data_IF_625084104325
#
_entry.id   IF_625084104325
#
_cell.length_a   1.000
_cell.length_b   1.000
_cell.length_c   1.000
_cell.angle_alpha   90.00
_cell.angle_beta   90.00
_cell.angle_gamma   90.00
#
_symmetry.space_group_name_H-M   'P 1'
#
loop_
_entity.id
_entity.type
_entity.pdbx_description
1 polymer ?
#
# COMPACT_ATOMS: atom_id res chain seq x y z
N UNK A 1 -2.07 23.90 26.69
CA UNK A 1 -1.40 22.53 27.02
C UNK A 1 -2.70 22.06 26.09
N UNK A 2 -3.50 22.27 25.40
CA UNK A 2 -3.74 22.03 24.22
C UNK A 2 -3.03 22.01 22.50
N UNK A 3 -3.07 23.13 22.60
CA UNK A 3 -1.96 23.95 21.47
C UNK A 3 -0.86 22.95 21.23
N UNK A 4 -0.05 22.82 22.39
CA UNK A 4 1.14 22.07 23.09
C UNK A 4 1.12 20.46 22.56
N UNK A 5 0.03 19.77 22.48
CA UNK A 5 -0.57 18.26 22.13
C UNK A 5 -0.70 18.44 20.69
N UNK A 6 -1.23 19.38 20.07
CA UNK A 6 -1.68 19.17 18.92
C UNK A 6 -0.02 19.21 18.32
N UNK A 7 0.61 20.03 18.67
CA UNK A 7 2.00 20.12 17.84
C UNK A 7 2.76 19.06 17.95
N UNK A 8 2.48 18.40 19.28
CA UNK A 8 3.27 17.28 19.30
C UNK A 8 3.11 16.28 18.48
N UNK A 9 1.43 16.03 18.25
CA UNK A 9 0.86 15.19 17.49
C UNK A 9 1.05 15.16 16.10
N UNK A 10 1.43 16.66 15.56
CA UNK A 10 2.14 16.78 14.24
C UNK A 10 3.65 16.26 14.30
N UNK A 11 4.30 16.81 15.09
CA UNK A 11 5.80 15.89 14.87
C UNK A 11 5.71 14.86 14.78
N UNK A 12 4.95 14.14 15.83
CA UNK A 12 4.57 12.61 15.79
C UNK A 12 4.50 11.84 14.14
N UNK A 13 3.34 12.52 13.75
CA UNK A 13 2.93 12.26 12.83
C UNK A 13 3.98 11.86 11.77
N UNK A 14 4.96 13.52 11.35
CA UNK A 14 5.90 13.57 10.55
C UNK A 14 6.92 12.97 10.67
N UNK A 15 7.61 12.53 11.68
CA UNK A 15 8.57 11.62 12.26
C UNK A 15 8.09 10.27 11.94
N UNK A 16 6.84 9.65 12.00
CA UNK A 16 6.85 8.50 12.11
C UNK A 16 6.65 7.92 10.19
N UNK A 17 5.90 9.05 9.48
CA UNK A 17 6.00 8.81 8.38
C UNK A 17 6.94 9.31 7.43
N UNK A 18 8.18 9.86 7.88
CA UNK A 18 9.00 9.73 7.19
C UNK A 18 10.15 8.44 7.36
N UNK A 19 9.92 8.15 8.62
CA UNK A 19 10.17 6.31 8.79
C UNK A 19 10.03 5.68 7.50
N UNK A 20 8.58 5.00 7.45
CA UNK A 20 7.99 4.33 6.60
C UNK A 20 8.51 5.03 4.60
N UNK A 21 8.40 6.16 4.57
CA UNK A 21 9.19 6.47 3.71
C UNK A 21 10.49 6.56 3.03
N UNK A 22 11.12 6.36 4.24
CA UNK A 22 13.01 5.48 4.22
C UNK A 22 13.20 4.67 4.05
N UNK A 23 11.64 3.49 4.82
CA UNK A 23 12.28 2.06 4.21
C UNK A 23 12.06 2.01 2.94
N UNK A 24 10.98 2.66 2.09
CA UNK A 24 10.76 2.76 0.70
C UNK A 24 11.67 2.95 -0.07
N UNK A 25 12.66 3.88 0.39
CA UNK A 25 13.61 4.55 -0.31
C UNK A 25 14.89 3.66 -0.30
N UNK A 26 14.88 2.83 0.49
CA UNK A 26 16.10 1.47 0.62
C UNK A 26 15.71 0.63 0.22
N UNK A 27 14.46 -0.12 0.17
CA UNK A 27 13.86 -0.76 -0.84
C UNK A 27 14.47 -0.83 -2.16
N UNK A 28 14.06 0.49 -3.05
CA UNK A 28 14.15 0.65 -4.34
C UNK A 28 15.72 0.73 -4.61
N UNK A 29 16.43 1.56 -3.43
CA UNK A 29 18.11 1.50 -3.62
C UNK A 29 18.85 0.57 -3.76
N UNK A 30 18.51 -0.50 -2.84
CA UNK A 30 18.90 -2.09 -2.42
C UNK A 30 18.80 -2.95 -3.95
N UNK A 31 17.08 -2.81 -4.40
CA UNK A 31 16.93 -2.96 -5.46
C UNK A 31 17.46 -2.53 -6.65
N UNK A 32 18.37 -1.13 -7.06
CA UNK A 32 18.83 -1.22 -8.29
C UNK A 32 20.21 -1.33 -7.65
N UNK A 33 21.12 -1.61 -6.74
CA UNK A 33 22.61 -2.16 -6.92
C UNK A 33 22.32 -3.62 -7.05
N UNK A 34 21.45 -4.47 -6.20
CA UNK A 34 21.41 -5.83 -7.16
C UNK A 34 21.28 -5.95 -8.78
N UNK A 35 20.73 -5.07 -9.29
CA UNK A 35 20.04 -5.17 -10.65
C UNK A 35 21.43 -5.18 -11.47
N UNK A 36 22.53 -4.50 -10.90
CA UNK A 36 23.78 -3.81 -11.15
C UNK A 36 24.80 -4.93 -10.87
N UNK A 37 24.51 -5.87 -10.29
CA UNK A 37 25.13 -7.51 -10.25
C UNK A 37 26.56 -7.13 -9.86
N UNK A 38 27.71 -7.15 -10.06
CA UNK A 38 28.83 -7.04 -10.63
C UNK A 38 29.49 -5.97 -10.45
N UNK A 39 28.70 -4.70 -11.12
CA UNK A 39 28.75 -3.51 -11.37
C UNK A 39 28.87 -2.94 -10.68
N UNK A 40 28.31 -3.48 -9.55
CA UNK A 40 27.55 -2.58 -8.39
C UNK A 40 28.92 -2.26 -7.28
N UNK A 41 29.65 -1.01 -7.14
CA UNK A 41 30.19 -0.37 -6.24
C UNK A 41 29.74 -0.28 -4.35
N UNK A 42 30.55 -0.95 -3.79
CA UNK A 42 30.09 -0.76 -2.09
C UNK A 42 29.57 0.67 -1.79
N UNK A 43 30.34 2.24 -2.51
CA UNK A 43 29.66 3.02 -2.61
C UNK A 43 28.47 2.96 -3.60
N UNK A 44 27.77 2.60 -3.79
CA UNK A 44 26.77 2.62 -4.66
C UNK A 44 25.33 2.18 -3.52
N UNK A 45 25.92 1.62 -2.67
CA UNK A 45 24.68 1.51 -1.32
C UNK A 45 24.81 2.36 -0.54
N UNK A 46 25.80 3.39 -0.55
CA UNK A 46 26.18 4.37 -0.25
C UNK A 46 25.76 5.09 1.31
N UNK A 47 26.15 5.59 2.05
CA UNK A 47 26.07 5.96 3.76
C UNK A 47 24.99 6.13 3.56
N UNK A 48 23.60 6.31 3.44
CA UNK A 48 22.46 6.29 3.35
C UNK A 48 22.06 6.02 5.12
N UNK A 49 22.22 6.65 6.56
CA UNK A 49 22.07 6.28 7.46
C UNK A 49 20.50 5.98 7.58
N UNK A 50 20.25 4.94 7.47
CA UNK A 50 18.89 4.36 7.26
C UNK A 50 18.87 4.27 9.05
N UNK A 51 17.85 5.04 9.69
CA UNK A 51 17.72 5.00 11.06
C UNK A 51 16.53 5.39 11.09
N UNK A 52 15.11 4.35 11.76
CA UNK A 52 13.75 4.61 12.41
C UNK A 52 13.97 5.34 13.93
N UNK A 53 13.12 5.88 14.19
CA UNK A 53 12.84 6.17 15.58
C UNK A 53 12.01 5.29 16.75
N UNK A 54 12.90 4.13 16.48
CA UNK A 54 12.51 2.68 17.45
C UNK A 54 12.21 2.95 18.90
N UNK A 55 12.91 3.40 19.33
CA UNK A 55 12.08 4.86 20.84
C UNK A 55 10.96 5.52 20.91
N UNK A 56 10.48 6.08 19.65
CA UNK A 56 9.23 6.57 19.27
C UNK A 56 8.31 5.81 19.09
N UNK A 57 8.23 4.31 18.34
CA UNK A 57 7.45 3.77 17.76
C UNK A 57 7.10 2.98 19.28
N UNK A 58 8.31 2.67 20.09
CA UNK A 58 7.58 1.87 21.17
C UNK A 58 7.17 2.56 22.22
N UNK A 59 7.34 3.76 21.88
CA UNK A 59 6.55 5.07 23.22
C UNK A 59 5.15 5.09 23.06
N UNK A 60 4.51 5.01 21.64
CA UNK A 60 3.41 5.90 21.00
C UNK A 60 2.80 4.00 21.38
N UNK A 61 2.98 2.53 20.59
CA UNK A 61 2.20 1.95 21.45
C UNK A 61 2.11 1.89 22.69
N UNK A 62 3.04 1.62 23.73
CA UNK A 62 2.75 1.80 25.09
C UNK A 62 2.15 2.79 25.59
N UNK A 63 1.83 3.50 25.67
CA UNK A 63 0.89 4.98 26.05
C UNK A 63 -0.03 4.87 25.26
N UNK A 64 -0.94 4.39 24.17
CA UNK A 64 -1.54 4.55 23.12
C UNK A 64 -3.19 4.38 23.86
N UNK A 65 -3.37 5.69 23.78
CA UNK A 65 -5.20 5.72 23.91
C UNK A 65 -5.97 5.27 23.50
N UNK A 66 -6.37 4.79 24.49
CA UNK A 66 -7.24 3.38 23.87
C UNK A 66 -9.34 3.72 22.95
N UNK A 67 -9.26 4.86 23.29
CA UNK A 67 -10.40 5.70 22.67
C UNK A 67 -10.48 6.88 22.34
N UNK A 68 -8.85 7.41 21.78
CA UNK A 68 -8.84 8.56 21.01
C UNK A 68 -8.68 8.13 19.06
N UNK A 69 -10.04 8.43 18.68
CA UNK A 69 -9.58 8.30 17.12
C UNK A 69 -8.58 9.29 16.48
N UNK A 70 -8.35 10.36 17.42
CA UNK A 70 -7.30 11.70 16.76
C UNK A 70 -6.18 10.64 16.85
N UNK A 71 -5.72 9.85 17.55
CA UNK A 71 -4.66 9.14 18.43
C UNK A 71 -4.55 7.86 16.71
N UNK A 72 -5.46 7.04 17.20
CA UNK A 72 -5.49 6.12 15.90
C UNK A 72 -5.31 6.29 14.23
N UNK A 73 -5.79 7.23 14.13
CA UNK A 73 -5.90 8.47 12.94
C UNK A 73 -4.63 8.39 12.21
N UNK A 74 -3.71 9.01 13.28
CA UNK A 74 -2.39 9.32 13.47
C UNK A 74 -1.48 8.08 13.18
N UNK A 75 -1.92 6.82 13.85
CA UNK A 75 -0.74 5.43 14.30
C UNK A 75 -1.76 5.08 12.37
N UNK A 76 -2.49 4.49 12.40
CA UNK A 76 -2.85 4.18 10.95
C UNK A 76 -2.20 4.88 9.74
N UNK A 77 -2.01 6.20 9.09
CA UNK A 77 -1.37 7.12 8.87
C UNK A 77 -0.07 6.59 8.87
N UNK A 78 0.78 6.79 9.67
CA UNK A 78 1.97 6.34 9.98
C UNK A 78 2.57 5.04 9.32
N UNK A 79 1.62 4.10 9.94
CA UNK A 79 2.22 2.75 9.05
C UNK A 79 1.33 2.31 8.25
N UNK A 80 0.49 3.16 7.42
CA UNK A 80 0.19 3.09 6.04
C UNK A 80 1.09 3.30 4.92
N UNK A 81 2.13 4.49 5.24
CA UNK A 81 3.17 4.84 4.90
C UNK A 81 4.51 3.43 4.38
N UNK A 82 4.22 2.76 5.23
CA UNK A 82 5.02 1.63 4.95
C UNK A 82 4.53 0.48 4.23
N UNK A 83 3.13 0.16 4.08
CA UNK A 83 2.34 -0.95 4.44
C UNK A 83 2.54 -1.83 2.54
N UNK A 84 3.07 -1.04 1.48
CA UNK A 84 3.05 -2.04 0.22
C UNK A 84 4.50 -2.56 0.72
N UNK A 85 5.58 -2.47 1.76
CA UNK A 85 6.63 -2.97 1.90
C UNK A 85 6.60 -4.37 2.63
N UNK A 86 7.44 -5.29 1.56
CA UNK A 86 7.44 -6.55 2.52
C UNK A 86 8.83 -6.92 3.40
N UNK A 87 9.70 -7.79 4.14
CA UNK A 87 10.39 -8.11 4.86
C UNK A 87 11.49 -8.73 3.57
N UNK A 88 12.78 -7.89 3.57
CA UNK A 88 13.79 -8.33 2.30
C UNK A 88 14.27 -9.02 3.10
N UNK A 89 14.41 -10.37 1.77
CA UNK A 89 15.20 -11.81 1.82
C UNK A 89 16.23 -11.91 1.74
N UNK A 90 17.50 -12.17 2.85
CA UNK A 90 18.60 -12.11 2.18
C UNK A 90 19.09 -12.77 1.25
N UNK A 91 18.09 -13.92 1.13
CA UNK A 91 18.48 -14.96 0.21
C UNK A 91 18.54 -14.17 -1.63
N UNK A 92 17.53 -13.35 -2.04
CA UNK A 92 17.72 -12.73 -3.66
C UNK A 92 18.55 -11.80 -3.68
N UNK A 93 19.80 -11.75 -3.10
CA UNK A 93 21.11 -11.18 -3.04
C UNK A 93 22.51 -12.08 -3.17
N UNK A 94 22.07 -13.08 -3.18
CA UNK A 94 23.25 -14.42 -3.19
C UNK A 94 24.07 -13.84 -4.16
N UNK A 95 24.84 -12.90 -4.70
CA UNK A 95 26.18 -12.65 -5.40
C UNK A 95 26.67 -14.63 -5.95
N UNK A 96 26.91 -14.60 -6.97
CA UNK A 96 26.98 -15.44 -7.83
C UNK A 96 28.39 -15.65 -7.97
N UNK A 97 29.32 -14.74 -7.04
CA UNK A 97 30.56 -13.84 -7.69
C UNK A 97 31.97 -14.69 -6.57
N UNK A 98 32.45 -15.25 -6.57
CA UNK A 98 33.53 -15.35 -5.41
C UNK A 98 34.42 -14.72 -4.74
N UNK A 99 34.72 -13.35 -6.00
CA UNK A 99 35.51 -12.33 -5.86
C UNK A 99 35.20 -11.78 -4.26
N UNK A 100 36.17 -11.33 -3.51
CA UNK A 100 36.18 -10.22 -2.71
C UNK A 100 35.66 -9.12 -2.61
N UNK A 101 35.48 -8.15 -3.50
CA UNK A 101 34.61 -6.78 -4.17
C UNK A 101 33.23 -7.78 -3.63
N UNK A 102 32.48 -8.73 -4.61
CA UNK A 102 31.78 -9.70 -4.18
C UNK A 102 31.53 -9.96 -2.91
N UNK A 103 32.33 -10.76 -1.90
CA UNK A 103 32.39 -10.72 -0.64
C UNK A 103 31.62 -9.46 0.34
N UNK A 104 32.60 -8.19 -0.07
CA UNK A 104 32.51 -7.01 0.69
C UNK A 104 30.92 -6.41 0.34
N UNK A 105 30.20 -6.67 -1.21
CA UNK A 105 29.05 -5.76 -0.89
C UNK A 105 27.89 -6.66 -0.31
N UNK A 106 28.27 -7.89 -0.38
CA UNK A 106 27.33 -8.93 0.23
C UNK A 106 27.13 -9.09 1.48
N UNK A 107 28.39 -8.57 2.22
CA UNK A 107 28.33 -8.39 3.55
C UNK A 107 27.32 -6.98 4.02
N UNK A 108 27.88 -6.19 3.14
CA UNK A 108 27.18 -4.70 3.06
C UNK A 108 25.83 -4.00 3.30
N UNK A 109 25.61 -5.29 2.42
CA UNK A 109 23.59 -5.95 1.57
C UNK A 109 23.29 -6.19 2.72
N UNK A 110 23.97 -7.86 3.56
CA UNK A 110 23.36 -8.19 4.36
C UNK A 110 22.92 -7.27 5.78
N UNK A 111 23.80 -6.54 6.03
CA UNK A 111 23.30 -5.51 7.28
C UNK A 111 22.33 -4.52 6.61
N UNK A 112 22.36 -3.80 5.40
CA UNK A 112 20.55 -3.47 5.50
C UNK A 112 19.84 -3.80 5.18
N UNK A 113 19.42 -4.95 4.60
CA UNK A 113 18.22 -6.17 5.07
C UNK A 113 17.95 -6.16 6.57
N UNK A 114 18.67 -6.33 7.24
CA UNK A 114 18.72 -6.22 8.57
C UNK A 114 18.42 -5.24 9.27
N UNK A 115 19.25 -4.02 9.04
CA UNK A 115 18.33 -3.30 9.22
C UNK A 115 17.23 -2.50 8.78
N UNK A 116 16.77 -2.76 7.74
CA UNK A 116 15.10 -3.16 7.09
C UNK A 116 14.38 -3.75 7.97
N UNK A 117 15.06 -4.92 8.00
CA UNK A 117 13.52 -5.74 8.78
C UNK A 117 13.63 -5.45 10.64
N UNK A 118 14.55 -4.96 11.04
CA UNK A 118 14.22 -3.91 12.29
C UNK A 118 13.69 -3.11 12.29
N UNK A 119 13.66 -2.24 11.18
CA UNK A 119 13.02 -0.81 10.97
C UNK A 119 11.35 -0.90 11.05
N UNK A 120 10.90 -2.37 10.08
CA UNK A 120 9.78 -2.74 10.00
C UNK A 120 9.07 -3.67 11.01
N UNK A 121 9.85 -4.06 11.65
CA UNK A 121 9.49 -4.77 13.07
C UNK A 121 9.05 -3.41 13.98
N UNK A 122 9.98 -2.62 14.46
CA UNK A 122 9.93 -1.34 15.15
C UNK A 122 8.67 -0.62 14.47
N UNK A 123 7.79 -0.34 13.41
CA UNK A 123 6.72 0.51 12.85
C UNK A 123 5.80 -0.47 12.83
N UNK A 124 5.72 -2.06 13.25
CA UNK A 124 4.40 -2.78 12.95
C UNK A 124 4.01 -3.70 14.65
N UNK A 125 5.18 -3.46 15.26
CA UNK A 125 5.26 -4.55 16.26
C UNK A 125 4.21 -3.25 17.48
N UNK A 126 3.48 -4.22 17.63
CA UNK A 126 2.10 -3.48 18.06
C UNK A 126 1.07 -2.71 17.92
N UNK A 127 0.89 -2.45 16.48
CA UNK A 127 -0.19 -1.87 15.75
C UNK A 127 -1.42 -3.16 15.44
N UNK A 128 -0.95 -3.86 15.79
CA UNK A 128 -1.81 -5.43 15.77
C UNK A 128 -3.11 -5.03 17.62
N UNK A 129 -1.86 -5.31 18.39
CA UNK A 129 -2.45 -5.06 19.55
C UNK A 129 -3.50 -3.63 19.69
N UNK A 130 -3.00 -2.60 19.53
CA UNK A 130 -3.52 -1.32 19.72
C UNK A 130 -5.28 -0.91 19.02
N UNK A 131 -4.30 -1.76 18.02
CA UNK A 131 -6.14 -1.48 16.52
C UNK A 131 -7.39 -2.80 17.22
N UNK A 132 -6.74 -3.74 18.17
CA UNK A 132 -7.54 -4.77 18.92
C UNK A 132 -8.33 -4.32 20.16
N UNK A 133 -7.20 -3.42 20.51
CA UNK A 133 -7.92 -2.96 21.98
C UNK A 133 -9.11 -1.60 21.45
N UNK A 134 -8.38 -0.66 20.37
CA UNK A 134 -8.89 -0.10 20.08
C UNK A 134 -10.50 0.12 19.53
N UNK A 135 -10.48 -1.21 18.84
CA UNK A 135 -11.73 -1.35 18.40
C UNK A 135 -12.75 -2.46 18.60
N UNK A 136 -12.51 -2.73 20.30
CA UNK A 136 -12.88 -3.18 21.38
C UNK A 136 -14.08 -2.06 21.78
N UNK A 137 -14.25 -0.72 21.30
CA UNK A 137 -15.33 -0.03 21.63
C UNK A 137 -15.93 0.68 20.00
N UNK A 138 -16.98 0.14 19.65
CA UNK A 138 -17.82 0.33 18.43
C UNK A 138 -17.91 1.92 18.24
N UNK A 139 -17.90 2.36 19.21
CA UNK A 139 -18.60 3.98 19.02
C UNK A 139 -17.26 4.62 18.43
N UNK A 140 -16.14 4.05 18.94
CA UNK A 140 -14.76 5.15 18.62
C UNK A 140 -14.34 4.52 17.44
N UNK A 141 -14.58 3.44 16.69
CA UNK A 141 -14.23 2.98 15.71
C UNK A 141 -15.08 3.43 14.47
N UNK A 142 -17.00 3.77 14.84
CA UNK A 142 -17.25 4.64 13.89
C UNK A 142 -16.85 5.78 13.95
N UNK A 143 -16.91 6.89 15.07
CA UNK A 143 -16.21 8.19 14.80
C UNK A 143 -14.54 8.07 13.97
N UNK A 144 -13.71 7.45 14.19
CA UNK A 144 -12.79 6.91 13.33
C UNK A 144 -12.97 6.93 11.67
N UNK A 145 -13.89 5.84 10.96
CA UNK A 145 -14.44 6.00 9.86
C UNK A 145 -14.94 6.79 9.34
N UNK A 146 -15.31 7.98 10.19
CA UNK A 146 -16.07 9.10 9.64
C UNK A 146 -14.76 10.43 8.96
N UNK A 147 -13.54 10.16 9.35
CA UNK A 147 -12.40 10.21 8.35
C UNK A 147 -12.32 10.05 7.54
N UNK A 148 -12.22 10.76 6.23
CA UNK A 148 -11.92 9.97 4.59
C UNK A 148 -10.76 10.00 4.83
N UNK A 149 -10.02 10.43 5.29
CA UNK A 149 -8.54 10.26 4.86
C UNK A 149 -7.76 8.66 5.93
N UNK A 150 -8.85 8.11 6.98
CA UNK A 150 -8.48 6.87 7.68
C UNK A 150 -9.06 6.11 6.66
N UNK A 151 -9.98 6.19 6.07
CA UNK A 151 -10.64 4.97 5.18
C UNK A 151 -9.41 4.84 4.30
N UNK A 152 -9.10 5.76 3.26
CA UNK A 152 -7.91 6.07 2.77
C UNK A 152 -6.79 5.72 3.11
N UNK A 153 -5.73 5.78 4.45
CA UNK A 153 -4.62 4.93 4.76
C UNK A 153 -5.20 3.48 4.91
N UNK A 154 -6.35 3.09 5.30
CA UNK A 154 -6.92 1.79 5.84
C UNK A 154 -6.72 0.79 4.74
N UNK A 155 -7.13 1.25 3.37
CA UNK A 155 -7.83 0.86 2.01
C UNK A 155 -5.80 0.20 2.02
N UNK A 156 -5.27 1.65 1.86
CA UNK A 156 -3.59 0.84 1.82
C UNK A 156 -2.95 -0.01 2.36
N UNK A 157 -3.42 -0.43 4.18
CA UNK A 157 -2.90 -1.45 5.00
C UNK A 157 -3.41 -2.53 4.48
N UNK A 158 -4.65 -2.56 3.89
CA UNK A 158 -5.88 -3.79 3.39
C UNK A 158 -5.00 -5.06 2.28
N UNK A 159 -4.09 -3.99 1.40
CA UNK A 159 -3.25 -4.13 0.44
C UNK A 159 -2.15 -4.41 0.99
N UNK A 160 -1.46 -4.28 2.38
CA UNK A 160 -0.59 -5.07 2.91
C UNK A 160 0.19 -6.50 2.49
N UNK A 161 1.34 -6.73 1.86
CA UNK A 161 1.67 -8.04 1.90
C UNK A 161 2.31 -8.73 3.15
N UNK A 162 1.87 -8.19 4.48
CA UNK A 162 1.96 -8.63 6.14
C UNK A 162 0.62 -8.81 6.28
N UNK A 163 0.48 -9.83 6.60
CA UNK A 163 -0.76 -10.34 7.16
C UNK A 163 -1.56 -9.82 8.39
N UNK A 164 -0.31 -9.59 9.33
CA UNK A 164 -0.81 -8.52 10.17
C UNK A 164 -1.29 -7.09 10.35
N UNK A 165 -0.86 -6.69 9.33
CA UNK A 165 -1.48 -5.55 9.08
C UNK A 165 -2.80 -5.39 8.23
N UNK A 166 -2.75 -6.28 7.39
CA UNK A 166 -3.58 -6.38 6.40
C UNK A 166 -4.90 -6.95 7.78
N UNK A 167 -4.73 -7.84 8.51
CA UNK A 167 -6.09 -8.52 9.25
C UNK A 167 -6.48 -7.05 10.67
N UNK A 168 -5.38 -6.24 10.70
CA UNK A 168 -5.94 -4.85 11.69
C UNK A 168 -6.78 -4.38 10.60
N UNK A 169 -6.49 -3.93 9.62
CA UNK A 169 -7.73 -3.28 9.20
C UNK A 169 -8.47 -3.68 8.93
N UNK A 170 -9.23 -4.60 8.44
CA UNK A 170 -9.83 -5.62 8.27
C UNK A 170 -10.98 -5.83 10.18
N UNK A 171 -10.34 -6.17 11.17
CA UNK A 171 -10.89 -5.88 12.38
C UNK A 171 -11.66 -4.57 12.51
N UNK A 172 -11.27 -3.39 12.12
CA UNK A 172 -11.87 -1.84 12.09
C UNK A 172 -12.65 -1.96 11.00
N UNK A 173 -13.14 -3.05 10.16
CA UNK A 173 -14.27 -3.15 9.33
C UNK A 173 -15.09 -3.98 9.74
N UNK A 174 -14.94 -5.39 10.64
CA UNK A 174 -15.46 -6.17 11.05
C UNK A 174 -16.05 -5.80 12.90
N UNK A 175 -15.96 -4.97 13.56
CA UNK A 175 -16.14 -3.87 14.21
C UNK A 175 -16.71 -2.69 14.06
N UNK A 176 -17.27 -1.90 12.90
CA UNK A 176 -17.85 -1.08 12.47
C UNK A 176 -18.74 -1.50 12.04
N UNK A 177 -18.56 -3.05 11.08
CA UNK A 177 -19.80 -3.47 10.36
C UNK A 177 -20.34 -4.52 10.17
N UNK A 178 -20.05 -5.62 10.91
CA UNK A 178 -20.44 -6.95 11.48
C UNK A 178 -20.27 -7.46 10.35
N UNK A 179 -19.39 -7.26 9.43
CA UNK A 179 -18.34 -8.27 8.81
C UNK A 179 -17.44 -8.83 8.90
N UNK A 180 -17.21 -10.45 7.69
CA UNK A 180 -16.16 -11.21 8.02
C UNK A 180 -15.04 -11.42 6.99
N UNK A 181 -14.24 -11.83 6.99
CA UNK A 181 -13.01 -11.84 5.77
C UNK A 181 -12.58 -10.54 5.02
N UNK A 182 -11.50 -10.79 4.30
CA UNK A 182 -11.21 -9.51 3.45
C UNK A 182 -12.31 -8.79 2.46
N UNK A 183 -13.07 -9.97 2.05
CA UNK A 183 -13.92 -9.61 0.92
C UNK A 183 -14.99 -8.58 1.71
N UNK A 184 -15.58 -9.49 2.74
CA UNK A 184 -16.56 -8.38 3.45
C UNK A 184 -16.38 -6.88 4.15
N UNK A 185 -15.50 -6.78 4.49
CA UNK A 185 -14.21 -5.81 5.02
C UNK A 185 -14.34 -4.89 3.76
N UNK A 186 -13.26 -4.79 2.56
CA UNK A 186 -13.32 -4.55 1.69
C UNK A 186 -14.88 -3.76 1.04
N UNK A 187 -15.57 -4.39 0.85
CA UNK A 187 -16.70 -4.85 0.34
C UNK A 187 -17.87 -3.79 1.18
N UNK A 188 -17.26 -3.60 2.66
CA UNK A 188 -18.24 -2.47 3.28
C UNK A 188 -17.16 -1.15 3.23
N UNK A 189 -15.71 -1.25 3.20
CA UNK A 189 -15.03 0.39 3.14
C UNK A 189 -15.86 0.59 1.39
N UNK A 190 -16.31 0.13 0.41
CA UNK A 190 -16.75 0.99 -0.74
C UNK A 190 -18.29 1.26 -0.45
N UNK A 191 -19.12 0.10 0.33
CA UNK A 191 -20.34 0.47 0.65
C UNK A 191 -20.21 1.92 1.41
N UNK A 192 -19.81 2.15 2.28
CA UNK A 192 -20.25 2.98 3.43
C UNK A 192 -19.45 4.16 3.15
N UNK A 193 -18.21 4.20 2.68
CA UNK A 193 -17.28 5.42 2.30
C UNK A 193 -16.68 4.98 0.87
N UNK A 194 -17.68 5.20 -0.24
CA UNK A 194 -17.27 5.19 -1.63
C UNK A 194 -15.77 5.76 -1.96
N UNK A 195 -16.55 7.52 -1.75
CA UNK A 195 -15.45 8.38 -2.20
C UNK A 195 -13.95 8.07 -2.09
N UNK A 196 -13.93 7.82 -0.53
CA UNK A 196 -12.84 7.77 -0.03
C UNK A 196 -12.03 6.05 0.30
N UNK A 197 -12.45 4.94 0.08
CA UNK A 197 -12.46 3.55 -0.59
C UNK A 197 -11.96 3.54 -1.94
N UNK A 198 -12.57 4.26 -2.75
CA UNK A 198 -11.57 4.46 -3.72
C UNK A 198 -10.58 5.43 -4.31
N UNK A 199 -10.52 6.56 -3.66
CA UNK A 199 -9.31 7.07 -3.36
C UNK A 199 -7.91 6.37 -2.75
N UNK A 200 -8.21 5.68 -1.80
CA UNK A 200 -7.14 5.02 -1.21
C UNK A 200 -7.05 3.46 -1.98
N UNK A 201 -7.41 3.61 -2.88
CA UNK A 201 -7.44 2.11 -3.69
C UNK A 201 -6.58 2.54 -4.91
N UNK A 202 -7.17 3.95 -5.25
CA UNK A 202 -5.67 4.49 -6.58
C UNK A 202 -4.81 4.74 -6.18
N UNK A 203 -4.64 5.19 -4.70
CA UNK A 203 -3.77 5.91 -4.50
C UNK A 203 -2.69 4.36 -4.23
N UNK A 204 -3.00 3.55 -3.61
CA UNK A 204 -1.96 2.50 -2.90
C UNK A 204 -1.69 1.35 -4.56
N UNK A 205 -2.89 1.33 -5.22
CA UNK A 205 -1.98 0.80 -6.62
C UNK A 205 -1.43 1.05 -7.43
N UNK A 206 -1.21 2.93 -7.34
CA UNK A 206 0.41 3.46 -7.92
C UNK A 206 1.15 3.23 -7.12
N UNK A 207 1.33 3.24 -6.37
CA UNK A 207 2.56 2.89 -4.80
C UNK A 207 2.72 1.20 -5.36
N UNK A 208 2.07 0.91 -5.58
CA UNK A 208 2.32 -0.74 -5.95
C UNK A 208 3.16 -0.88 -7.24
N UNK A 209 2.45 -0.48 -8.35
CA UNK A 209 2.62 -0.21 -9.88
C UNK A 209 4.00 -0.04 -9.09
N UNK A 210 4.26 1.28 -9.24
CA UNK A 210 5.97 1.97 -8.85
C UNK A 210 6.96 0.82 -8.14
N UNK A 211 5.91 0.01 -7.22
CA UNK A 211 6.80 -0.83 -6.20
C UNK A 211 7.50 -1.88 -7.27
N UNK A 212 6.56 -2.24 -7.47
CA UNK A 212 6.47 -3.53 -8.60
C UNK A 212 7.75 -3.50 -9.68
N UNK A 213 7.81 -2.36 -10.27
CA UNK A 213 8.57 -1.74 -10.72
C UNK A 213 9.97 -1.59 -11.04
N UNK A 214 9.90 -1.38 -9.64
CA UNK A 214 11.78 -0.64 -8.69
C UNK A 214 12.10 -2.22 -7.76
N UNK A 215 11.40 -2.63 -7.32
CA UNK A 215 11.66 -3.50 -6.33
C UNK A 215 11.77 -5.10 -7.16
N UNK A 216 12.98 -5.50 -6.52
CA UNK A 216 13.00 -7.10 -6.94
C UNK A 216 12.27 -7.99 -5.75
N UNK A 217 12.14 -7.19 -4.78
CA UNK A 217 11.25 -8.42 -3.87
C UNK A 217 9.65 -7.78 -4.18
N UNK A 218 9.21 -7.38 -5.50
CA UNK A 218 7.78 -7.05 -4.84
C UNK A 218 6.59 -8.25 -5.60
N UNK A 219 6.83 -9.19 -5.37
CA UNK A 219 6.45 -10.72 -5.73
C UNK A 219 5.23 -10.85 -4.13
N UNK A 220 5.59 -10.45 -3.06
CA UNK A 220 4.47 -10.34 -1.82
C UNK A 220 3.76 -9.05 -1.93
N UNK A 221 3.92 -7.67 -2.40
CA UNK A 221 3.08 -7.07 -2.72
C UNK A 221 2.14 -6.81 -3.69
N UNK A 222 2.95 -7.58 -5.24
CA UNK A 222 1.75 -8.13 -6.18
C UNK A 222 0.81 -8.93 -5.74
N UNK A 223 1.11 -10.04 -4.77
CA UNK A 223 0.43 -11.01 -4.30
C UNK A 223 -0.67 -10.12 -3.18
N UNK A 224 0.02 -9.74 -2.57
CA UNK A 224 -1.97 -8.83 -1.83
C UNK A 224 -2.46 -7.91 -2.71
N UNK A 225 -1.82 -7.15 -3.52
CA UNK A 225 -2.64 -6.62 -4.54
C UNK A 225 -3.54 -7.12 -5.47
N UNK A 226 -3.06 -8.75 -5.52
CA UNK A 226 -4.46 -9.34 -7.08
C UNK A 226 -5.27 -10.04 -5.92
N UNK A 227 -4.98 -10.40 -4.56
CA UNK A 227 -5.85 -10.62 -3.88
C UNK A 227 -7.01 -9.77 -3.47
N UNK A 228 -6.25 -8.63 -3.49
CA UNK A 228 -7.60 -7.49 -2.75
C UNK A 228 -8.33 -7.11 -3.80
N UNK A 229 -7.97 -7.11 -5.00
CA UNK A 229 -8.04 -6.65 -6.66
C UNK A 229 -9.34 -7.61 -6.95
N UNK A 230 -9.21 -8.82 -6.69
CA UNK A 230 -9.88 -9.80 -6.98
C UNK A 230 -11.26 -9.67 -6.12
N UNK A 231 -11.29 -9.57 -4.77
CA UNK A 231 -12.43 -9.27 -4.12
C UNK A 231 -13.08 -8.18 -3.98
N UNK A 232 -12.32 -6.79 -4.58
CA UNK A 232 -12.94 -5.29 -5.24
C UNK A 232 -13.55 -5.96 -6.39
N UNK A 233 -13.25 -6.64 -6.97
CA UNK A 233 -14.08 -6.60 -8.54
C UNK A 233 -14.80 -7.97 -8.02
N UNK A 234 -14.91 -8.55 -7.19
CA UNK A 234 -16.15 -9.23 -7.19
C UNK A 234 -17.28 -8.26 -6.16
N UNK A 235 -16.87 -7.51 -4.93
CA UNK A 235 -17.91 -7.00 -4.23
C UNK A 235 -18.57 -5.55 -5.21
N UNK A 236 -17.42 -5.18 -6.00
CA UNK A 236 -18.12 -4.42 -7.33
C UNK A 236 -19.03 -5.10 -8.17
N UNK A 237 -18.38 -6.21 -9.25
CA UNK A 237 -19.08 -6.74 -10.27
C UNK A 237 -19.90 -8.24 -10.24
N UNK A 238 -19.63 -8.59 -9.13
CA UNK A 238 -20.53 -9.83 -9.12
C UNK A 238 -22.09 -9.65 -9.23
N UNK A 239 -22.66 -10.79 -9.89
CA UNK A 239 -24.15 -10.48 -10.11
C UNK A 239 -25.21 -11.32 -9.52
N UNK A 240 -26.09 -10.93 -8.61
CA UNK A 240 -26.79 -9.92 -8.69
C UNK A 240 -26.14 -8.45 -7.61
N UNK A 241 -25.56 -8.91 -6.68
CA UNK A 241 -25.20 -8.47 -5.12
C UNK A 241 -24.32 -7.62 -5.50
N UNK A 242 -22.99 -7.23 -6.54
CA UNK A 242 -22.38 -6.67 -6.54
C UNK A 242 -22.96 -4.70 -6.40
N UNK A 243 -21.61 -4.24 -5.96
CA UNK A 243 -22.30 -2.79 -6.00
C UNK A 243 -22.71 -1.70 -6.63
N UNK A 244 -21.95 -1.87 -7.93
CA UNK A 244 -22.40 -1.64 -9.38
C UNK A 244 -23.94 -1.59 -9.79
N UNK A 245 -24.54 -2.61 -8.96
CA UNK A 245 -25.92 -2.81 -9.55
C UNK A 245 -26.72 -2.48 -8.34
N UNK A 246 -26.58 -1.79 -7.23
CA UNK A 246 -27.24 -2.18 -6.62
C UNK A 246 -27.61 0.12 -6.63
N UNK A 247 -28.94 0.06 -6.95
CA UNK A 247 -29.34 1.68 -7.74
C UNK A 247 -28.83 2.82 -6.69
N UNK A 248 -28.32 2.39 -4.88
CA UNK A 248 -27.91 3.70 -4.44
C UNK A 248 -26.71 3.79 -4.10
N UNK A 249 -25.75 3.21 -4.72
CA UNK A 249 -24.30 2.46 -4.63
C UNK A 249 -24.17 4.38 -5.25
N UNK A 250 -22.81 4.85 -4.40
CA UNK A 250 -22.28 6.31 -4.79
C UNK A 250 -22.89 7.52 -5.14
N UNK A 251 -24.49 7.35 -4.74
CA UNK A 251 -25.46 8.84 -4.67
C UNK A 251 -25.25 9.67 -4.33
N UNK A 252 -25.01 9.30 -2.54
CA UNK A 252 -24.26 10.32 -1.40
C UNK A 252 -22.85 10.55 -1.52
N UNK A 253 -22.25 10.06 -2.27
CA UNK A 253 -20.70 10.57 -1.84
C UNK A 253 -20.36 11.69 -2.75
N UNK A 254 -21.34 12.01 -3.77
CA UNK A 254 -20.66 13.15 -4.87
C UNK A 254 -19.60 12.96 -5.52
N UNK A 255 -19.32 11.67 -6.14
CA UNK A 255 -18.62 11.08 -6.57
C UNK A 255 -19.12 11.10 -8.34
N UNK A 256 -18.38 10.94 -9.06
CA UNK A 256 -18.54 10.70 -10.59
C UNK A 256 -17.67 9.73 -10.93
N UNK A 257 -18.64 8.68 -10.15
CA UNK A 257 -18.64 6.79 -10.04
C UNK A 257 -18.31 6.62 -11.43
N UNK A 258 -19.16 6.67 -12.79
CA UNK A 258 -18.74 6.71 -13.82
C UNK A 258 -16.91 6.78 -14.22
N UNK A 259 -16.57 7.67 -14.16
CA UNK A 259 -14.57 7.95 -14.03
C UNK A 259 -14.29 7.20 -13.03
N UNK A 260 -14.25 7.45 -12.00
CA UNK A 260 -13.36 6.63 -11.12
C UNK A 260 -13.59 5.41 -11.49
N UNK A 261 -14.64 4.89 -11.91
CA UNK A 261 -14.38 3.23 -12.37
C UNK A 261 -13.87 2.68 -13.26
N UNK A 262 -13.71 3.64 -14.24
CA UNK A 262 -12.82 3.83 -15.59
C UNK A 262 -11.15 3.86 -15.02
N UNK A 263 -11.06 4.92 -14.11
CA UNK A 263 -9.77 5.24 -13.67
C UNK A 263 -9.29 4.11 -12.98
N UNK A 264 -9.97 3.32 -12.12
CA UNK A 264 -9.71 1.82 -11.40
C UNK A 264 -9.30 0.93 -12.27
N UNK A 265 -10.33 0.93 -13.26
CA UNK A 265 -10.11 -0.05 -14.25
C UNK A 265 -8.88 -0.25 -15.60
N UNK A 266 -8.30 1.05 -15.58
CA UNK A 266 -7.12 1.42 -16.12
C UNK A 266 -6.33 1.10 -15.59
N UNK A 267 -6.18 1.73 -14.19
CA UNK A 267 -4.85 1.21 -12.54
C UNK A 267 -4.77 -0.45 -12.45
N UNK A 268 -5.89 -0.96 -12.31
CA UNK A 268 -5.68 -2.43 -12.48
C UNK A 268 -4.85 -2.80 -13.14
N UNK A 269 -5.72 -2.60 -14.82
CA UNK A 269 -5.05 -3.06 -16.15
C UNK A 269 -3.53 -2.51 -16.07
N UNK A 270 -3.11 -1.65 -15.82
CA UNK A 270 -1.68 -1.13 -15.81
C UNK A 270 -0.79 -1.91 -14.44
N UNK A 271 -1.74 -2.21 -13.52
CA UNK A 271 -0.99 -3.04 -12.33
C UNK A 271 -0.49 -4.63 -12.79
N UNK A 272 -1.14 -4.87 -13.36
CA UNK A 272 -1.49 -6.35 -13.87
C UNK A 272 -0.25 -6.95 -15.07
N UNK A 273 -0.45 -5.43 -16.05
CA UNK A 273 0.64 -5.51 -16.88
C UNK A 273 2.04 -5.52 -16.20
N UNK A 274 2.44 -4.36 -15.32
CA UNK A 274 3.81 -4.63 -14.82
C UNK A 274 4.38 -5.87 -13.82
N UNK A 275 2.96 -6.26 -13.31
CA UNK A 275 3.45 -7.95 -12.94
C UNK A 275 4.10 -8.61 -14.06
N UNK A 276 3.39 -8.66 -14.79
CA UNK A 276 3.79 -9.93 -16.30
C UNK A 276 4.82 -9.62 -16.85
N UNK A 277 5.17 -8.02 -16.58
CA UNK A 277 6.36 -7.37 -17.19
C UNK A 277 7.57 -8.14 -16.48
N UNK A 278 7.44 -7.82 -14.92
CA UNK A 278 8.58 -8.10 -13.78
C UNK A 278 8.46 -9.62 -13.94
N UNK A 279 7.53 -10.86 -13.76
CA UNK A 279 7.36 -11.86 -13.60
C UNK A 279 9.03 -12.64 -14.18
N UNK A 280 9.15 -12.57 -15.31
CA UNK A 280 10.34 -13.20 -15.81
C UNK A 280 11.15 -12.70 -14.88
N UNK A 281 11.55 -11.61 -14.56
CA UNK A 281 12.54 -11.67 -13.59
C UNK A 281 13.03 -12.37 -12.19
N UNK A 282 11.17 -12.30 -11.18
CA UNK A 282 11.07 -12.40 -10.08
C UNK A 282 11.83 -14.15 -10.34
N UNK A 283 11.30 -14.64 -11.41
CA UNK A 283 11.51 -16.32 -11.56
C UNK A 283 13.28 -16.64 -11.25
N UNK A 284 14.13 -15.80 -11.53
CA UNK A 284 15.88 -15.79 -11.47
C UNK A 284 15.94 -16.05 -9.57
N UNK A 285 14.44 -15.18 -8.73
CA UNK A 285 15.25 -14.95 -7.29
C UNK A 285 13.97 -15.51 -6.38
N UNK A 286 12.81 -16.27 -7.13
CA UNK A 286 11.91 -16.82 -6.10
C UNK A 286 11.71 -18.48 -6.78
N UNK A 287 10.91 -19.17 -5.45
CA UNK A 287 11.06 -20.26 -5.72
C UNK A 287 9.89 -20.51 -6.88
N UNK A 288 10.35 -21.52 -8.00
CA UNK A 288 9.04 -22.01 -8.92
C UNK A 288 8.05 -22.84 -8.40
N UNK A 289 7.67 -23.16 -7.42
CA UNK A 289 6.56 -23.62 -6.90
C UNK A 289 5.36 -22.52 -6.97
N UNK A 290 6.11 -21.54 -5.25
CA UNK A 290 5.55 -20.34 -4.85
C UNK A 290 5.05 -19.53 -6.19
N UNK A 291 5.89 -19.34 -7.29
CA UNK A 291 5.35 -18.19 -8.45
C UNK A 291 4.36 -18.81 -9.51
N UNK A 292 4.19 -20.15 -9.51
CA UNK A 292 3.71 -20.93 -10.54
C UNK A 292 2.13 -20.68 -9.76
N UNK A 293 1.52 -21.15 -8.60
CA UNK A 293 0.75 -20.88 -7.82
C UNK A 293 -0.10 -19.06 -7.86
N UNK A 294 1.31 -18.61 -7.75
CA UNK A 294 0.50 -17.02 -7.43
C UNK A 294 0.47 -16.69 -9.18
N UNK A 295 1.19 -16.96 -9.84
CA UNK A 295 0.98 -16.57 -11.34
C UNK A 295 -0.35 -16.70 -11.76
N UNK A 296 -0.65 -18.26 -11.34
CA UNK A 296 -2.20 -19.03 -11.70
C UNK A 296 -3.40 -17.96 -11.27
N UNK A 297 -3.10 -17.39 -9.73
CA UNK A 297 -4.21 -16.47 -9.58
C UNK A 297 -3.89 -15.27 -10.01
N UNK A 298 -2.71 -14.99 -10.55
CA UNK A 298 -2.88 -13.25 -11.11
C UNK A 298 -3.35 -13.35 -12.63
N UNK A 299 -2.98 -14.74 -13.24
CA UNK A 299 -3.55 -14.41 -14.70
C UNK A 299 -5.57 -15.35 -14.38
N UNK A 300 -5.93 -15.65 -13.50
CA UNK A 300 -7.43 -15.83 -13.51
C UNK A 300 -7.86 -14.36 -12.99
N UNK A 301 -7.35 -13.56 -12.55
CA UNK A 301 -7.51 -12.35 -12.01
C UNK A 301 -7.68 -11.41 -13.54
N UNK A 302 -6.41 -11.51 -14.04
CA UNK A 302 -6.09 -10.59 -15.58
C UNK A 302 -7.10 -11.46 -16.12
N UNK A 303 -7.82 -12.53 -16.40
CA UNK A 303 -9.43 -13.07 -17.14
C UNK A 303 -10.24 -12.22 -16.96
N UNK A 304 -10.66 -12.36 -15.30
CA UNK A 304 -11.77 -11.85 -14.67
C UNK A 304 -12.09 -10.01 -15.05
N UNK A 305 -11.12 -9.69 -15.14
CA UNK A 305 -11.00 -8.34 -15.22
C UNK A 305 -11.35 -8.11 -16.73
N UNK A 306 -10.71 -8.57 -17.66
CA UNK A 306 -10.97 -8.53 -18.76
C UNK A 306 -13.09 -8.87 -18.80
N UNK A 307 -12.73 -9.91 -18.52
CA UNK A 307 -14.62 -10.57 -18.99
C UNK A 307 -15.46 -8.94 -18.22
N UNK A 308 -15.40 -8.73 -16.99
CA UNK A 308 -16.07 -8.52 -16.25
C UNK A 308 -16.48 -6.74 -16.91
N UNK A 309 -15.35 -6.17 -17.52
CA UNK A 309 -15.02 -5.10 -18.26
C UNK A 309 -16.09 -5.28 -19.65
N UNK A 310 -17.19 -5.49 -19.51
CA UNK A 310 -18.12 -5.63 -20.77
C UNK A 310 -18.97 -4.20 -21.07
N UNK A 311 -19.26 -3.23 -22.25
CA UNK A 311 -19.96 -2.39 -22.32
C UNK A 311 -21.77 -2.55 -21.65
N UNK A 312 -21.71 -3.64 -21.65
CA UNK A 312 -22.87 -4.17 -21.20
C UNK A 312 -22.90 -4.21 -19.80
N UNK A 313 -22.25 -4.32 -18.74
CA UNK A 313 -22.25 -4.77 -17.47
C UNK A 313 -22.04 -3.30 -16.96
N UNK A 314 -21.57 -2.10 -18.02
CA UNK A 314 -21.83 -0.39 -17.54
C UNK A 314 -22.80 0.11 -18.71
N UNK A 315 -23.64 -0.53 -18.45
CA UNK A 315 -25.14 0.32 -19.05
C UNK A 315 -25.52 1.82 -19.92
N UNK A 316 -25.08 1.66 -21.24
CA UNK A 316 -24.71 3.32 -21.68
C UNK A 316 -26.25 3.91 -21.22
N UNK A 317 -26.75 3.72 -20.78
CA UNK A 317 -28.06 4.55 -19.90
C UNK A 317 -27.53 5.27 -18.66
N UNK A 318 -26.68 4.80 -17.74
CA UNK A 318 -26.12 5.55 -16.89
C UNK A 318 -24.63 6.36 -16.97
N UNK A 319 -24.31 6.36 -18.56
CA UNK A 319 -23.18 6.66 -18.33
C UNK A 319 -22.76 7.39 -19.83
N UNK A 320 -23.69 7.55 -20.52
CA UNK A 320 -24.19 8.24 -21.93
C UNK A 320 -23.69 9.68 -21.98
N UNK A 321 -24.16 10.31 -21.09
CA UNK A 321 -24.55 11.71 -20.49
C UNK A 321 -23.31 12.45 -20.26
N UNK A 322 -21.84 12.25 -20.69
CA UNK A 322 -20.92 13.43 -20.81
C UNK A 322 -20.07 13.12 -22.42
N UNK A 323 -20.14 14.45 -22.53
CA UNK A 323 -20.02 15.14 -23.78
C UNK A 323 -18.70 15.67 -23.24
N UNK A 324 -17.12 14.87 -23.84
CA UNK A 324 -15.69 15.05 -23.71
C UNK A 324 -15.24 16.21 -23.53
N UNK A 325 -15.01 16.38 -21.83
CA UNK A 325 -14.30 17.82 -21.94
C UNK A 325 -13.33 18.20 -20.83
N UNK A 326 -12.86 17.09 -20.07
CA UNK A 326 -11.85 17.32 -19.21
C UNK A 326 -10.51 16.55 -19.14
N UNK A 327 -9.28 16.80 -19.63
CA UNK A 327 -7.65 16.45 -19.30
C UNK A 327 -7.47 16.19 -17.28
N UNK A 328 -7.92 14.89 -16.92
CA UNK A 328 -8.05 14.26 -15.85
C UNK A 328 -6.44 14.68 -15.64
N UNK A 329 -5.71 15.49 -15.11
CA UNK A 329 -4.47 15.30 -14.72
C UNK A 329 -4.42 15.66 -12.88
N UNK A 330 -4.33 14.33 -12.46
CA UNK A 330 -3.85 14.02 -10.99
C UNK A 330 -2.84 14.79 -10.78
N UNK A 331 -3.19 15.83 -9.89
CA UNK A 331 -1.49 16.70 -9.79
C UNK A 331 -1.34 16.00 -7.92
N UNK A 332 -0.55 14.79 -8.17
CA UNK A 332 0.30 14.16 -7.16
C UNK A 332 1.08 15.46 -7.09
N UNK A 333 0.84 16.47 -5.61
CA UNK A 333 1.62 17.24 -4.51
C UNK A 333 2.91 17.09 -4.48
N UNK A 334 4.01 16.45 -5.68
CA UNK A 334 5.41 16.22 -5.09
C UNK A 334 5.91 17.53 -4.28
N UNK A 335 6.16 17.97 -2.81
CA UNK A 335 6.71 18.86 -2.69
C UNK A 335 8.08 19.18 -3.61
N UNK A 336 8.31 19.80 -3.80
CA UNK A 336 9.18 20.74 -4.98
C UNK A 336 10.37 20.86 -3.41
N UNK A 337 11.60 19.97 -3.57
CA UNK A 337 12.94 20.61 -3.39
C UNK A 337 13.79 21.32 -4.42
N UNK A 338 13.43 22.41 -3.54
CA UNK A 338 14.22 23.71 -3.98
C UNK A 338 15.71 23.37 -4.43
N UNK A 339 15.40 23.45 -6.23
CA UNK A 339 17.00 23.87 -6.86
C UNK A 339 17.58 25.58 -5.96
N UNK A 340 18.53 25.12 -5.26
CA UNK A 340 19.18 26.39 -5.00
C UNK A 340 20.32 26.37 -5.93
N UNK A 341 20.28 27.86 -7.11
CA UNK A 341 21.10 27.85 -8.33
C UNK A 341 22.09 28.45 -8.04
N UNK A 342 23.46 28.42 -7.94
CA UNK A 342 24.78 28.53 -7.73
C UNK A 342 25.73 29.24 -8.64
N UNK A 343 25.35 30.01 -9.46
CA UNK A 343 26.62 30.06 -10.70
C UNK A 343 27.11 31.46 -10.34
N UNK A 344 28.35 31.52 -10.28
CA UNK A 344 29.37 32.77 -10.10
C UNK A 344 29.82 33.68 -8.90
N UNK A 345 31.16 32.89 -9.17
CA UNK A 345 32.36 34.07 -8.84
C UNK A 345 33.53 32.95 -9.33
#
# INVERSE_FOLDING_TARGET
WTDARQELRKFLSLALSIDGKRASNLVSKLSTVARAGELAKRTDLGSIPFRVHEPIWKQVYEVFPKEDPNAMALLIKAVAASAHIDFLKPEIYKSRSTSSTAKDLRDAYAVEVRTHRQALEAMRKGFQDAVTTFASNSKSVRALLEQEEVVENLMAIMFSPSEDLSSSAQEIAMQAWDVDGRDGSLRAYFEKHTAAAFKGTMIILSTAKETIKTSLEACAVSRSTVLCLTDINDALCSKPEGLLFQDEFGKDDAIELPSVIIGLWDLMSDVIGEIFKCTVTWAEYMDSPVMIIWMRDALIFARDLVSKFNPTTFPRGRFASQKSGTNLTWEVHGEETGRSDHSRR
#
